data_IF_712015986466
#
_entry.id   IF_712015986466
#
_cell.length_a   1.000
_cell.length_b   1.000
_cell.length_c   1.000
_cell.angle_alpha   90.00
_cell.angle_beta   90.00
_cell.angle_gamma   90.00
#
_symmetry.space_group_name_H-M   'P 1'
#
loop_
_entity.id
_entity.type
_entity.pdbx_description
1 polymer ?
#
# COMPACT_ATOMS: atom_id res chain seq x y z
N UNK A 1 -9.37 -18.65 -7.25
CA UNK A 1 -8.32 -18.28 -6.71
C UNK A 1 -7.22 -17.28 -7.48
N UNK A 2 -6.64 -16.41 -7.52
CA UNK A 2 -5.55 -15.83 -8.45
C UNK A 2 -4.24 -15.93 -7.77
N UNK A 3 -3.30 -16.50 -8.99
CA UNK A 3 -1.84 -16.49 -8.56
C UNK A 3 -0.65 -15.77 -9.48
N UNK A 4 0.14 -15.41 -8.22
CA UNK A 4 1.09 -14.24 -9.27
C UNK A 4 2.15 -14.88 -9.06
N UNK A 5 3.10 -15.67 -10.19
CA UNK A 5 4.12 -16.20 -10.61
C UNK A 5 5.71 -14.88 -11.15
N UNK A 6 6.61 -14.89 -10.07
CA UNK A 6 7.72 -13.73 -10.59
C UNK A 6 8.87 -14.51 -10.76
N UNK A 7 9.30 -15.04 -12.33
CA UNK A 7 10.20 -15.57 -13.22
C UNK A 7 11.43 -14.54 -13.57
N UNK A 8 11.50 -13.19 -12.70
CA UNK A 8 12.10 -12.40 -12.57
C UNK A 8 13.69 -12.61 -12.42
N UNK A 9 15.02 -11.82 -12.71
CA UNK A 9 16.16 -11.66 -11.59
C UNK A 9 15.99 -11.66 -10.25
N UNK A 10 17.13 -12.68 -9.81
CA UNK A 10 17.76 -12.89 -8.43
C UNK A 10 18.40 -11.87 -7.87
N UNK A 11 18.18 -10.27 -7.95
CA UNK A 11 18.90 -9.15 -7.94
C UNK A 11 18.12 -8.65 -6.46
N UNK A 12 18.99 -7.25 -6.37
CA UNK A 12 18.60 -6.10 -5.35
C UNK A 12 18.16 -5.36 -5.93
N UNK A 13 16.78 -5.30 -7.05
CA UNK A 13 16.79 -4.28 -7.29
C UNK A 13 14.61 -4.87 -6.94
N UNK A 14 14.11 -3.67 -6.58
CA UNK A 14 12.60 -3.74 -6.43
C UNK A 14 11.46 -3.70 -7.75
N UNK A 15 10.91 -4.34 -7.74
CA UNK A 15 10.21 -4.25 -9.20
C UNK A 15 8.67 -3.88 -8.79
N UNK A 16 7.89 -3.12 -9.89
CA UNK A 16 6.35 -2.12 -9.39
C UNK A 16 5.87 -2.74 -10.67
N UNK A 17 4.60 -3.68 -10.32
CA UNK A 17 3.71 -4.02 -11.64
C UNK A 17 2.31 -3.14 -11.02
N UNK A 18 1.66 -3.45 -12.46
CA UNK A 18 0.36 -2.53 -12.33
C UNK A 18 -0.65 -3.55 -12.53
N UNK A 19 -1.41 -4.26 -12.01
CA UNK A 19 -2.24 -5.66 -12.37
C UNK A 19 -3.71 -4.61 -12.37
N UNK A 20 -4.42 -4.78 -13.48
CA UNK A 20 -5.79 -4.70 -14.23
C UNK A 20 -6.56 -5.61 -14.47
N UNK A 21 -7.38 -5.51 -13.84
CA UNK A 21 -9.04 -5.94 -13.37
C UNK A 21 -9.84 -5.73 -14.80
N UNK A 22 -10.71 -6.32 -15.66
CA UNK A 22 -11.58 -6.59 -16.29
C UNK A 22 -12.82 -6.79 -15.87
N UNK A 23 -13.86 -6.09 -14.82
CA UNK A 23 -15.36 -6.59 -15.08
C UNK A 23 -16.21 -6.16 -16.24
N UNK A 24 -16.78 -7.40 -16.34
CA UNK A 24 -17.89 -7.09 -17.94
C UNK A 24 -18.75 -7.95 -17.55
N UNK A 25 -20.27 -6.76 -16.42
CA UNK A 25 -21.45 -7.32 -16.35
C UNK A 25 -22.32 -7.86 -17.56
N UNK A 26 -22.58 -9.35 -17.59
CA UNK A 26 -22.78 -10.00 -18.57
C UNK A 26 -24.72 -9.65 -18.77
N UNK A 27 -24.99 -9.00 -19.90
CA UNK A 27 -26.54 -8.28 -19.53
C UNK A 27 -27.19 -9.55 -20.05
N UNK A 28 -27.96 -10.32 -19.65
CA UNK A 28 -29.17 -10.90 -19.92
C UNK A 28 -29.82 -10.11 -20.90
N UNK A 29 -29.94 -10.21 -22.23
CA UNK A 29 -30.35 -9.67 -23.57
C UNK A 29 -32.21 -10.25 -22.75
N UNK A 30 -32.99 -9.41 -22.29
CA UNK A 30 -34.13 -10.42 -22.69
C UNK A 30 -34.83 -10.02 -23.49
N UNK A 31 -35.42 -11.25 -24.31
CA UNK A 31 -36.04 -11.30 -25.90
C UNK A 31 -36.85 -10.54 -25.47
N UNK A 32 -37.07 -9.39 -25.84
CA UNK A 32 -38.26 -8.75 -25.87
C UNK A 32 -38.81 -8.99 -27.15
N UNK A 33 -39.85 -9.15 -27.58
CA UNK A 33 -40.38 -9.05 -29.34
C UNK A 33 -40.42 -7.89 -29.99
N UNK A 34 -39.63 -7.09 -29.78
CA UNK A 34 -39.65 -5.70 -30.09
C UNK A 34 -38.93 -5.43 -31.67
N UNK A 35 -39.28 -4.66 -32.57
CA UNK A 35 -38.20 -4.60 -33.51
C UNK A 35 -37.23 -3.84 -33.67
N UNK A 36 -36.79 -3.54 -32.41
CA UNK A 36 -35.58 -2.68 -32.07
C UNK A 36 -35.31 -3.23 -30.25
N UNK A 37 -33.80 -3.83 -30.16
CA UNK A 37 -33.72 -3.93 -28.97
C UNK A 37 -32.25 -3.04 -28.83
N UNK A 38 -31.91 -2.92 -27.50
CA UNK A 38 -30.47 -1.70 -27.31
C UNK A 38 -30.26 -2.32 -25.73
N UNK A 39 -28.96 -3.09 -25.83
CA UNK A 39 -28.38 -3.97 -24.61
C UNK A 39 -27.11 -2.90 -24.32
N UNK A 40 -27.25 -2.63 -22.93
CA UNK A 40 -26.21 -1.89 -22.38
C UNK A 40 -25.66 -2.28 -21.35
N UNK A 41 -23.70 -2.83 -21.47
CA UNK A 41 -22.93 -3.54 -20.91
C UNK A 41 -22.52 -2.78 -20.38
N UNK A 42 -22.65 -2.95 -18.59
CA UNK A 42 -21.86 -2.32 -17.74
C UNK A 42 -20.64 -3.05 -17.50
N UNK A 43 -18.97 -2.22 -17.48
CA UNK A 43 -17.93 -2.70 -17.40
C UNK A 43 -16.79 -1.78 -16.29
N UNK A 44 -16.44 -2.33 -15.57
CA UNK A 44 -15.52 -1.80 -14.74
C UNK A 44 -14.10 -1.86 -14.88
N UNK A 45 -12.89 -1.28 -14.81
CA UNK A 45 -11.73 -1.47 -14.85
C UNK A 45 -11.06 -0.77 -13.49
N UNK A 46 -10.32 -2.12 -12.69
CA UNK A 46 -9.33 -1.78 -11.60
C UNK A 46 -8.00 -1.97 -11.68
N UNK A 47 -7.05 -0.92 -11.17
CA UNK A 47 -5.79 -0.97 -11.09
C UNK A 47 -5.56 -1.29 -9.42
N UNK A 48 -4.65 -2.18 -9.69
CA UNK A 48 -4.10 -2.64 -8.33
C UNK A 48 -2.66 -2.78 -8.64
N UNK A 49 -1.79 -2.87 -7.49
CA UNK A 49 -0.36 -2.66 -7.29
C UNK A 49 0.06 -3.61 -6.71
N UNK A 50 1.24 -4.73 -7.36
CA UNK A 50 1.86 -5.85 -7.08
C UNK A 50 3.67 -5.17 -6.92
N UNK A 51 3.83 -5.15 -5.38
CA UNK A 51 5.56 -4.88 -5.27
C UNK A 51 6.02 -5.81 -5.24
N UNK A 52 7.06 -6.40 -5.86
CA UNK A 52 8.47 -7.68 -6.11
C UNK A 52 9.03 -7.41 -5.14
N UNK A 53 9.49 -7.75 -3.49
CA UNK A 53 10.92 -7.13 -2.84
C UNK A 53 11.83 -7.57 -4.05
N UNK A 54 13.31 -6.96 -3.55
CA UNK A 54 14.37 -7.55 -4.15
C UNK A 54 14.84 -9.31 -3.74
N UNK A 55 15.42 -10.49 -4.20
CA UNK A 55 15.69 -11.38 -3.81
C UNK A 55 17.08 -11.11 -2.81
N UNK A 56 17.79 -10.15 -3.15
CA UNK A 56 18.95 -9.53 -2.20
C UNK A 56 18.48 -8.82 -1.47
N UNK A 57 17.66 -8.81 -0.30
CA UNK A 57 17.01 -7.64 0.92
C UNK A 57 17.83 -6.92 0.95
N UNK A 58 18.21 -5.97 1.44
CA UNK A 58 19.05 -5.18 2.44
C UNK A 58 17.88 -4.19 2.84
N UNK A 59 17.50 -4.40 4.42
CA UNK A 59 16.35 -3.66 4.92
C UNK A 59 17.28 -2.86 5.82
N UNK A 60 17.11 -1.66 5.69
CA UNK A 60 17.54 -0.70 6.30
C UNK A 60 16.83 0.52 6.87
N UNK A 61 16.65 1.37 8.02
CA UNK A 61 16.03 2.86 7.91
C UNK A 61 16.25 3.41 8.96
N UNK A 62 16.52 4.78 9.02
CA UNK A 62 16.70 5.52 10.08
C UNK A 62 15.49 6.44 10.55
N UNK A 63 15.45 6.16 11.88
CA UNK A 63 14.16 7.31 12.44
C UNK A 63 15.35 8.59 13.06
N UNK A 64 15.23 9.48 12.34
CA UNK A 64 15.44 11.12 13.13
C UNK A 64 14.64 12.14 12.83
N UNK A 65 14.65 12.93 14.28
CA UNK A 65 14.14 14.00 14.25
C UNK A 65 12.89 13.82 14.05
N UNK A 66 11.64 12.77 14.18
CA UNK A 66 10.01 12.57 13.95
C UNK A 66 10.04 12.47 12.20
N UNK A 67 11.21 12.10 11.48
CA UNK A 67 11.19 11.29 10.41
C UNK A 67 11.48 10.09 9.58
N UNK A 68 10.95 9.26 9.47
CA UNK A 68 11.74 7.70 9.23
C UNK A 68 12.30 7.67 7.43
N UNK A 69 13.26 7.28 7.55
CA UNK A 69 13.96 7.19 6.07
C UNK A 69 14.24 6.07 5.75
N UNK A 70 14.11 5.43 4.33
CA UNK A 70 14.38 4.17 3.69
C UNK A 70 15.75 4.25 3.53
N UNK A 71 16.68 3.94 3.75
CA UNK A 71 17.92 3.97 3.51
C UNK A 71 18.21 2.33 2.64
N UNK A 72 17.14 1.35 3.06
CA UNK A 72 17.30 -0.19 2.25
C UNK A 72 17.19 -0.04 0.67
N UNK A 73 17.07 -1.28 0.29
CA UNK A 73 16.92 -1.39 -1.24
C UNK A 73 15.32 -1.93 -1.80
N UNK A 74 14.80 -2.71 -0.25
CA UNK A 74 12.97 -2.36 -0.39
C UNK A 74 12.22 -1.61 0.51
N UNK A 75 10.97 -1.90 -0.43
CA UNK A 75 9.93 -1.06 0.66
C UNK A 75 9.39 -0.98 1.93
N UNK A 76 9.34 -0.45 2.54
CA UNK A 76 9.13 -0.75 4.04
C UNK A 76 7.55 -0.30 4.15
N UNK A 77 6.55 -1.02 5.31
CA UNK A 77 5.01 -0.66 5.54
C UNK A 77 5.18 0.21 6.49
N UNK A 78 5.15 1.70 6.71
CA UNK A 78 5.31 1.97 7.52
C UNK A 78 4.30 2.26 8.69
N UNK A 79 4.30 2.40 9.75
CA UNK A 79 2.79 2.68 10.76
C UNK A 79 3.20 3.89 11.67
N UNK A 80 2.10 4.59 12.27
CA UNK A 80 2.04 5.37 13.61
C UNK A 80 0.77 5.10 14.48
N UNK A 81 0.63 5.12 15.25
CA UNK A 81 -0.30 4.85 16.10
C UNK A 81 -0.33 5.27 17.69
N UNK A 82 -1.54 6.41 17.98
CA UNK A 82 -1.29 6.91 19.10
C UNK A 82 -2.46 8.06 19.27
N UNK A 83 -2.06 9.27 20.51
CA UNK A 83 -2.65 10.61 20.02
C UNK A 83 -2.63 11.48 18.80
N UNK A 84 -4.36 11.79 18.51
CA UNK A 84 -4.02 12.62 17.41
C UNK A 84 -2.75 13.79 17.59
N UNK A 85 -2.43 14.59 16.67
CA UNK A 85 -1.85 15.74 16.86
C UNK A 85 -2.82 16.89 16.50
N UNK A 86 -3.88 17.29 16.05
CA UNK A 86 -4.95 17.80 16.27
C UNK A 86 -6.17 17.39 17.31
N UNK A 87 -6.43 17.99 18.21
CA UNK A 87 -7.76 17.10 18.78
C UNK A 87 -8.71 17.45 17.76
N UNK A 88 -9.21 18.16 17.19
CA UNK A 88 -10.29 17.80 15.95
C UNK A 88 -10.30 16.92 15.38
N UNK A 89 -9.16 15.79 15.23
CA UNK A 89 -9.09 14.64 14.43
C UNK A 89 -9.35 13.29 15.88
N UNK A 90 -9.92 13.76 16.82
CA UNK A 90 -10.25 12.60 17.92
C UNK A 90 -9.37 12.21 18.84
N UNK A 91 -9.65 11.57 19.85
CA UNK A 91 -8.36 10.90 20.50
C UNK A 91 -7.23 9.87 20.08
N UNK A 92 -7.67 9.19 19.26
CA UNK A 92 -7.07 7.84 19.11
C UNK A 92 -6.55 8.38 17.70
N UNK A 93 -5.46 8.34 16.90
CA UNK A 93 -5.47 8.45 15.78
C UNK A 93 -3.77 7.08 15.39
N UNK A 94 -3.89 7.39 14.06
CA UNK A 94 -3.78 6.32 13.01
C UNK A 94 -3.12 6.63 11.74
N UNK A 95 -1.72 6.01 11.09
CA UNK A 95 -1.32 6.22 9.84
C UNK A 95 -0.51 4.91 9.38
N UNK A 96 -0.51 4.85 8.28
CA UNK A 96 0.08 4.04 7.32
C UNK A 96 0.49 4.25 6.04
N UNK A 97 1.25 3.82 5.66
CA UNK A 97 2.19 3.69 4.28
C UNK A 97 3.29 3.12 3.71
N UNK A 98 3.71 3.11 2.66
CA UNK A 98 4.71 1.98 2.13
C UNK A 98 5.97 2.84 1.88
N UNK A 99 6.53 3.20 2.16
CA UNK A 99 8.04 3.80 1.98
C UNK A 99 9.08 3.28 1.11
N UNK A 100 9.16 3.90 0.05
CA UNK A 100 10.22 3.47 -0.96
C UNK A 100 12.06 3.79 -0.40
N UNK A 101 12.57 3.06 -1.05
CA UNK A 101 14.08 3.61 -0.98
C UNK A 101 14.24 4.67 -1.42
N UNK A 102 15.54 5.16 -0.68
CA UNK A 102 15.35 6.44 -0.37
C UNK A 102 14.44 7.73 -0.04
N UNK A 103 13.25 6.85 0.61
CA UNK A 103 12.18 8.30 0.75
C UNK A 103 12.32 8.37 2.37
N UNK A 104 11.93 9.67 2.39
CA UNK A 104 11.83 9.96 4.24
C UNK A 104 10.17 10.02 4.05
N UNK A 105 9.51 9.81 5.22
CA UNK A 105 8.07 10.47 5.93
C UNK A 105 8.35 10.89 7.13
N UNK A 106 7.42 11.64 7.60
CA UNK A 106 6.85 12.14 8.83
C UNK A 106 5.23 12.07 8.20
N UNK A 107 5.13 11.58 9.59
CA UNK A 107 3.41 11.32 10.44
C UNK A 107 2.79 12.73 10.82
N UNK A 108 1.74 12.76 9.90
CA UNK A 108 0.99 14.22 10.50
C UNK A 108 -0.03 13.80 10.95
N UNK A 109 -1.12 13.09 11.73
CA UNK A 109 -2.35 13.01 11.87
C UNK A 109 -2.11 12.43 13.59
N UNK A 110 -0.67 11.71 13.85
CA UNK A 110 -0.44 10.84 15.24
C UNK A 110 0.89 12.00 15.73
N UNK A 111 0.64 12.38 17.09
CA UNK A 111 1.33 13.05 17.88
C UNK A 111 2.58 11.82 18.11
N UNK A 112 3.65 11.69 16.94
CA UNK A 112 4.72 11.06 17.50
C UNK A 112 5.57 11.78 18.35
N UNK A 113 5.49 12.96 18.85
CA UNK A 113 6.12 13.92 20.20
C UNK A 113 5.88 13.15 21.63
N UNK A 114 4.82 12.85 21.59
CA UNK A 114 4.20 12.14 22.70
C UNK A 114 4.45 10.88 23.36
N UNK A 115 4.70 10.43 24.55
CA UNK A 115 5.26 9.41 24.96
C UNK A 115 4.25 8.09 25.01
N UNK A 116 3.19 8.12 24.07
CA UNK A 116 2.09 7.37 23.95
C UNK A 116 2.57 7.03 22.14
N UNK A 117 2.85 8.05 21.34
CA UNK A 117 2.72 7.92 20.03
C UNK A 117 3.82 6.82 19.93
N UNK A 118 3.54 6.02 18.88
CA UNK A 118 4.50 4.21 18.68
C UNK A 118 4.30 5.27 17.32
N UNK A 119 5.84 4.32 17.11
CA UNK A 119 6.18 4.23 15.63
C UNK A 119 6.35 2.54 15.65
N UNK A 120 6.16 2.42 14.22
CA UNK A 120 6.33 0.60 14.00
C UNK A 120 6.53 0.58 12.07
N UNK A 121 7.50 -0.36 11.61
CA UNK A 121 7.63 -1.04 10.18
C UNK A 121 7.41 -2.13 9.77
N UNK A 122 7.08 -2.75 9.15
CA UNK A 122 7.48 -3.95 8.43
C UNK A 122 8.53 -4.16 7.59
N UNK A 123 9.25 -5.07 8.10
CA UNK A 123 10.40 -5.21 6.80
C UNK A 123 10.17 -6.68 6.42
N UNK A 124 9.14 -6.72 5.15
CA UNK A 124 8.67 -7.71 4.43
C UNK A 124 8.11 -8.53 5.58
N UNK A 125 8.54 -9.83 6.00
CA UNK A 125 7.41 -10.63 7.05
C UNK A 125 7.22 -10.12 8.52
N UNK A 126 8.47 -9.08 8.56
CA UNK A 126 8.67 -9.31 10.31
C UNK A 126 8.59 -7.71 11.03
N UNK A 127 8.14 -7.37 12.11
CA UNK A 127 7.55 -6.26 12.59
C UNK A 127 8.39 -6.10 13.48
N UNK A 128 8.87 -4.15 13.08
CA UNK A 128 10.03 -3.96 14.16
C UNK A 128 9.34 -2.96 14.70
N UNK A 129 9.33 -2.80 15.79
CA UNK A 129 8.77 -1.57 16.99
C UNK A 129 10.08 -0.14 16.98
N UNK A 130 10.01 0.77 16.27
CA UNK A 130 11.22 1.84 16.60
C UNK A 130 10.76 2.97 17.45
N UNK A 131 9.66 2.99 18.45
CA UNK A 131 10.08 3.56 19.56
C UNK A 131 8.24 3.49 19.89
#
# INVERSE_FOLDING_TARGET
MIRFFYKGPADEKERYYRIVWFDQALSDAQRDNANRSAVATASARIGTILVVAPRQANYHFQYANGSLTNTGNATLRILAYGPCLKAANGKECKENYYLMPGKSRRFTRVDTADNKGRVALWQGDKFIPVK
#
